data_IF_027142610384
#
_entry.id   IF_027142610384
#
_cell.length_a   1.000
_cell.length_b   1.000
_cell.length_c   1.000
_cell.angle_alpha   90.00
_cell.angle_beta   90.00
_cell.angle_gamma   90.00
#
_symmetry.space_group_name_H-M   'P 1'
#
loop_
_entity.id
_entity.type
_entity.pdbx_description
1 polymer ?
#
# COMPACT_ATOMS: atom_id res chain seq x y z
N UNK A 1 20.16 -29.94 94.97
CA UNK A 1 19.00 -30.99 95.51
C UNK A 1 18.14 -31.42 94.39
N UNK A 2 17.45 -33.08 94.58
CA UNK A 2 17.03 -33.69 95.42
C UNK A 2 15.56 -33.38 94.36
N UNK A 3 14.42 -34.00 94.29
CA UNK A 3 14.31 -35.38 93.71
C UNK A 3 13.56 -35.49 92.63
N UNK A 4 13.90 -37.15 92.00
CA UNK A 4 12.82 -38.79 92.01
C UNK A 4 11.67 -38.20 92.34
N UNK A 5 10.81 -38.82 91.35
CA UNK A 5 9.81 -40.13 91.39
C UNK A 5 8.87 -39.86 90.07
N UNK A 6 8.84 -40.93 89.45
CA UNK A 6 8.54 -42.43 89.48
C UNK A 6 7.30 -43.19 88.98
N UNK A 7 7.62 -44.16 87.96
CA UNK A 7 6.75 -44.61 86.92
C UNK A 7 5.35 -45.05 87.39
N UNK A 8 4.37 -44.85 86.53
CA UNK A 8 4.08 -46.80 86.22
C UNK A 8 3.88 -46.90 84.68
N UNK A 9 4.11 -48.08 83.90
CA UNK A 9 3.76 -48.56 83.08
C UNK A 9 2.33 -48.94 83.17
N UNK A 10 1.73 -48.69 82.04
CA UNK A 10 0.40 -49.27 81.78
C UNK A 10 0.34 -50.05 80.40
N UNK A 11 0.42 -51.45 80.32
CA UNK A 11 0.10 -52.14 78.45
C UNK A 11 -1.13 -51.69 78.47
N UNK A 12 -1.42 -51.72 77.03
CA UNK A 12 -2.57 -51.59 76.44
C UNK A 12 -2.33 -52.53 75.01
N UNK A 13 -2.81 -53.28 74.20
CA UNK A 13 -2.96 -54.22 73.09
C UNK A 13 -2.74 -53.60 72.13
N UNK A 14 -2.23 -54.93 71.19
CA UNK A 14 -2.29 -54.81 69.74
C UNK A 14 -3.60 -54.73 69.06
N UNK A 15 -4.05 -53.29 68.57
CA UNK A 15 -4.86 -54.07 67.27
C UNK A 15 -4.44 -53.46 66.42
N UNK A 16 -3.68 -54.45 65.90
CA UNK A 16 -3.16 -54.43 63.91
C UNK A 16 -4.70 -54.74 62.87
N UNK A 17 -5.41 -53.69 62.39
CA UNK A 17 -6.77 -53.97 61.63
C UNK A 17 -5.94 -52.80 60.48
N UNK A 18 -5.39 -53.30 59.58
CA UNK A 18 -5.64 -53.06 58.40
C UNK A 18 -5.38 -51.95 57.41
N UNK A 19 -4.46 -51.22 57.30
CA UNK A 19 -4.28 -49.75 56.36
C UNK A 19 -4.01 -50.02 54.72
N UNK A 20 -4.74 -51.73 54.62
CA UNK A 20 -4.50 -51.79 52.89
C UNK A 20 -5.71 -51.37 52.24
N UNK A 21 -7.17 -50.73 52.82
CA UNK A 21 -8.16 -50.23 52.17
C UNK A 21 -7.74 -48.70 52.15
N UNK A 22 -7.37 -48.04 52.53
CA UNK A 22 -7.17 -46.69 52.36
C UNK A 22 -5.93 -46.19 51.35
N UNK A 23 -5.16 -47.10 51.35
CA UNK A 23 -4.06 -47.35 50.44
C UNK A 23 -4.60 -47.24 48.82
N UNK A 24 -5.38 -48.24 48.31
CA UNK A 24 -5.91 -48.80 47.06
C UNK A 24 -7.14 -47.47 46.77
N UNK A 25 -7.58 -46.87 47.77
CA UNK A 25 -8.46 -45.40 47.48
C UNK A 25 -7.45 -44.57 47.22
N UNK A 26 -6.72 -44.45 47.61
CA UNK A 26 -5.54 -43.34 47.44
C UNK A 26 -4.83 -43.28 46.16
N UNK A 27 -4.62 -44.67 45.55
CA UNK A 27 -4.29 -44.92 44.10
C UNK A 27 -5.41 -44.89 43.15
N UNK A 28 -6.77 -45.25 43.12
CA UNK A 28 -7.36 -45.09 42.67
C UNK A 28 -7.29 -43.58 42.14
N UNK A 29 -7.44 -42.75 43.16
CA UNK A 29 -7.51 -41.26 42.92
C UNK A 29 -6.35 -40.40 42.27
N UNK A 30 -5.30 -41.27 42.18
CA UNK A 30 -3.91 -40.64 41.39
C UNK A 30 -4.29 -41.04 39.98
N UNK A 31 -4.76 -41.92 39.74
CA UNK A 31 -5.19 -42.89 38.59
C UNK A 31 -6.05 -42.18 37.27
N UNK A 32 -6.85 -41.02 37.77
CA UNK A 32 -7.76 -40.08 37.00
C UNK A 32 -6.96 -39.32 36.60
N UNK A 33 -5.65 -39.26 36.19
CA UNK A 33 -5.50 -38.19 35.18
C UNK A 33 -6.64 -38.62 34.03
N UNK A 34 -7.27 -37.06 34.05
CA UNK A 34 -8.14 -37.07 33.08
C UNK A 34 -6.92 -37.05 31.97
N UNK A 35 -7.00 -37.52 30.40
CA UNK A 35 -6.11 -37.65 29.52
C UNK A 35 -6.67 -36.47 28.72
N UNK A 36 -6.39 -35.11 29.18
CA UNK A 36 -6.41 -33.56 28.75
C UNK A 36 -6.67 -34.37 27.12
N UNK A 37 -7.65 -34.11 26.14
CA UNK A 37 -7.68 -34.06 24.74
C UNK A 37 -5.96 -32.98 24.10
N UNK A 38 -5.12 -33.85 23.80
CA UNK A 38 -3.86 -32.85 23.61
C UNK A 38 -3.88 -32.98 22.32
N UNK A 39 -4.29 -31.24 21.58
CA UNK A 39 -3.27 -31.43 20.22
C UNK A 39 -2.10 -31.25 20.00
N UNK A 40 -1.54 -31.73 19.31
CA UNK A 40 0.16 -31.69 18.96
C UNK A 40 0.12 -31.53 17.98
N UNK A 41 0.77 -30.62 17.24
CA UNK A 41 1.42 -30.29 16.09
C UNK A 41 2.64 -30.49 15.71
N UNK A 42 3.27 -30.64 14.74
CA UNK A 42 4.53 -30.91 14.31
C UNK A 42 4.84 -30.07 12.44
N UNK A 43 6.08 -29.45 12.38
CA UNK A 43 6.65 -28.80 11.61
C UNK A 43 7.62 -28.02 11.54
N UNK A 44 8.15 -27.59 10.42
CA UNK A 44 9.65 -27.05 10.79
C UNK A 44 9.50 -25.24 10.45
N UNK A 45 10.09 -24.71 11.33
CA UNK A 45 10.44 -23.03 11.06
C UNK A 45 11.22 -22.79 9.50
N UNK A 46 10.54 -22.38 8.62
CA UNK A 46 11.10 -21.85 7.75
C UNK A 46 10.63 -20.54 7.35
N UNK A 47 12.07 -19.75 6.00
CA UNK A 47 11.43 -18.97 5.48
C UNK A 47 11.18 -18.85 4.55
N UNK A 48 9.85 -18.54 3.89
CA UNK A 48 8.86 -18.67 2.64
C UNK A 48 9.08 -17.91 1.97
N UNK A 49 9.70 -17.25 0.69
CA UNK A 49 9.91 -16.46 -0.27
C UNK A 49 8.16 -16.08 -1.24
N UNK A 50 7.54 -14.50 -0.95
CA UNK A 50 6.68 -14.22 -2.01
C UNK A 50 7.01 -13.66 -2.71
N UNK A 51 7.22 -14.31 -4.09
CA UNK A 51 7.80 -13.91 -5.05
C UNK A 51 6.85 -12.45 -5.73
N UNK A 52 7.63 -11.91 -6.11
CA UNK A 52 7.29 -9.86 -6.74
C UNK A 52 7.60 -9.72 -7.48
N UNK A 53 6.91 -9.13 -8.24
CA UNK A 53 7.64 -8.34 -9.79
C UNK A 53 8.75 -7.35 -9.53
N UNK A 54 10.38 -7.80 -9.68
CA UNK A 54 11.53 -6.79 -9.60
C UNK A 54 11.44 -5.91 -10.05
N UNK A 55 11.33 -5.58 -11.41
CA UNK A 55 10.97 -4.53 -11.97
C UNK A 55 9.47 -3.91 -12.07
N UNK A 56 9.26 -2.61 -11.50
CA UNK A 56 7.60 -1.83 -12.46
C UNK A 56 8.12 -0.55 -12.45
N UNK A 57 7.25 -0.20 -13.40
CA UNK A 57 7.28 0.82 -14.04
C UNK A 57 5.69 1.27 -14.02
N UNK A 58 5.73 3.01 -13.51
CA UNK A 58 4.63 3.67 -13.23
C UNK A 58 3.76 4.67 -13.59
N UNK A 59 3.12 5.13 -14.26
CA UNK A 59 2.64 6.04 -14.40
C UNK A 59 2.86 7.34 -13.66
N UNK A 60 3.28 8.62 -13.75
CA UNK A 60 3.84 9.12 -12.02
C UNK A 60 2.34 9.60 -11.53
N UNK A 61 1.21 10.10 -12.46
CA UNK A 61 -0.15 10.61 -11.70
C UNK A 61 -1.34 9.60 -11.45
N UNK A 62 -0.60 7.94 -12.16
CA UNK A 62 -1.62 7.19 -11.38
C UNK A 62 -2.32 7.55 -10.15
N UNK A 63 -3.65 7.10 -10.17
CA UNK A 63 -4.62 7.20 -8.90
C UNK A 63 -3.79 6.40 -7.87
N UNK A 64 -4.31 7.23 -6.70
CA UNK A 64 -4.17 6.37 -5.34
C UNK A 64 -5.06 5.16 -5.14
N UNK A 65 -4.89 3.97 -4.89
CA UNK A 65 -5.15 2.42 -5.24
C UNK A 65 -4.95 2.29 -5.77
N UNK A 66 -4.22 2.56 -7.03
CA UNK A 66 -3.74 1.76 -8.20
C UNK A 66 -2.69 0.45 -7.72
N UNK A 67 -3.00 -0.74 -7.78
CA UNK A 67 -1.90 -1.81 -7.83
C UNK A 67 -0.76 -1.83 -8.87
N UNK A 68 0.42 -1.97 -8.38
CA UNK A 68 1.38 -1.22 -9.36
C UNK A 68 2.38 -2.49 -9.73
N UNK A 69 1.79 -3.36 -9.07
CA UNK A 69 2.65 -5.01 -9.67
C UNK A 69 1.44 -5.66 -10.13
N UNK A 70 1.80 -7.01 -10.68
CA UNK A 70 1.18 -8.28 -10.72
C UNK A 70 1.23 -8.96 -9.10
N UNK A 71 0.33 -9.72 -8.85
CA UNK A 71 -0.09 -10.46 -7.58
C UNK A 71 0.87 -11.42 -7.72
N UNK A 72 2.08 -11.36 -7.02
CA UNK A 72 2.87 -12.45 -6.41
C UNK A 72 2.36 -13.29 -5.31
N UNK A 73 2.58 -14.44 -5.64
CA UNK A 73 1.75 -15.45 -4.61
C UNK A 73 2.74 -16.85 -4.57
N UNK A 74 2.91 -17.17 -3.16
CA UNK A 74 3.25 -18.87 -2.93
C UNK A 74 2.97 -19.56 -3.64
N UNK A 75 3.30 -20.76 -3.84
CA UNK A 75 2.89 -22.32 -3.87
C UNK A 75 2.13 -22.74 -3.13
N UNK A 76 0.95 -23.00 -3.51
CA UNK A 76 -0.50 -23.75 -2.37
C UNK A 76 0.57 -24.59 -2.14
N UNK A 77 0.73 -24.40 -0.64
CA UNK A 77 1.32 -25.36 0.12
C UNK A 77 0.39 -26.71 1.21
N UNK A 78 -0.44 -27.47 1.01
CA UNK A 78 -1.21 -28.33 1.68
C UNK A 78 -0.55 -28.56 3.04
N UNK A 79 0.61 -28.56 3.54
CA UNK A 79 1.43 -29.33 4.15
C UNK A 79 2.54 -28.55 5.61
N UNK A 80 2.05 -27.42 5.79
CA UNK A 80 2.61 -26.81 6.41
C UNK A 80 3.28 -27.07 8.14
N UNK A 81 2.07 -27.88 8.59
CA UNK A 81 1.67 -28.49 9.61
C UNK A 81 0.99 -29.77 9.59
N UNK A 82 1.42 -30.62 10.22
CA UNK A 82 1.12 -31.91 10.74
C UNK A 82 0.00 -32.20 12.27
N UNK A 83 -1.00 -32.25 11.97
CA UNK A 83 -1.32 -32.34 13.60
C UNK A 83 -2.56 -33.01 14.62
N UNK A 84 -1.87 -33.77 15.15
CA UNK A 84 -2.72 -35.26 16.06
C UNK A 84 -3.61 -34.56 17.43
N UNK A 85 -4.77 -35.02 16.74
CA UNK A 85 -5.65 -34.92 18.03
C UNK A 85 -6.88 -35.70 18.39
N UNK A 86 -7.25 -35.97 19.15
CA UNK A 86 -8.90 -36.24 19.38
C UNK A 86 -10.10 -35.42 18.74
N UNK A 87 -11.45 -36.03 19.01
CA UNK A 87 -12.47 -35.52 18.60
C UNK A 87 -13.22 -34.25 18.91
N UNK A 88 -12.31 -33.89 20.27
CA UNK A 88 -12.92 -32.67 20.52
C UNK A 88 -11.88 -31.78 20.71
N UNK A 89 -10.41 -31.58 19.96
CA UNK A 89 -9.68 -30.44 19.82
C UNK A 89 -10.16 -30.05 18.10
N UNK A 90 -9.16 -28.90 17.67
CA UNK A 90 -9.51 -28.47 16.60
C UNK A 90 -8.12 -27.85 16.32
N UNK A 91 -7.85 -27.86 15.22
CA UNK A 91 -6.33 -27.19 14.63
C UNK A 91 -6.66 -26.38 13.10
N UNK A 92 -5.88 -25.52 13.15
CA UNK A 92 -5.88 -25.10 11.44
C UNK A 92 -4.32 -24.07 11.36
N UNK A 93 -4.38 -23.47 10.16
CA UNK A 93 -3.60 -22.59 10.17
C UNK A 93 -4.00 -21.29 9.84
N UNK A 94 -3.36 -20.32 11.30
CA UNK A 94 -3.68 -18.50 11.43
C UNK A 94 -1.85 -18.14 10.95
N UNK A 95 -2.73 -16.80 9.91
CA UNK A 95 -1.36 -15.76 9.30
C UNK A 95 -2.13 -14.81 10.64
N UNK A 96 -0.76 -13.82 10.82
CA UNK A 96 -0.90 -12.58 11.54
C UNK A 96 0.74 -12.13 11.06
N UNK A 97 0.30 -10.50 10.38
CA UNK A 97 1.14 -9.57 10.29
C UNK A 97 2.38 -9.43 11.19
N UNK A 98 3.48 -9.26 10.79
CA UNK A 98 4.48 -8.98 11.32
C UNK A 98 5.42 -7.73 10.95
N UNK A 99 5.15 -6.70 12.14
CA UNK A 99 6.24 -5.37 12.22
C UNK A 99 5.16 -4.09 10.94
N UNK A 100 3.95 -4.39 10.35
CA UNK A 100 3.37 -4.09 9.59
C UNK A 100 2.29 -2.93 10.39
N UNK A 101 2.58 -1.45 10.11
CA UNK A 101 1.60 -0.60 10.32
C UNK A 101 0.33 -0.32 8.82
N UNK A 102 -0.58 -0.23 9.19
CA UNK A 102 -1.58 0.21 8.56
C UNK A 102 -1.68 1.42 7.52
N UNK A 103 -1.76 1.42 6.43
CA UNK A 103 -1.66 2.76 5.94
C UNK A 103 -3.07 4.15 5.81
N UNK A 104 -4.02 2.99 6.42
CA UNK A 104 -5.12 3.87 6.43
C UNK A 104 -6.51 3.31 5.25
N UNK A 105 -5.76 3.03 4.02
CA UNK A 105 -6.53 2.83 2.80
C UNK A 105 -6.68 1.12 2.47
N UNK A 106 -7.50 1.22 1.78
CA UNK A 106 -8.07 -0.53 1.53
C UNK A 106 -8.68 -0.12 -0.12
N UNK A 107 -8.18 -1.32 -1.00
CA UNK A 107 -8.60 -1.75 -2.52
C UNK A 107 -9.34 -3.17 -2.43
N UNK A 108 -10.20 -3.56 -3.84
CA UNK A 108 -10.43 -4.18 -3.66
C UNK A 108 -9.54 -5.31 -4.62
N UNK A 109 -9.71 -6.71 -4.03
CA UNK A 109 -8.83 -7.20 -4.82
C UNK A 109 -9.55 -8.46 -5.80
N UNK A 110 -8.46 -8.98 -7.06
CA UNK A 110 -9.67 -9.82 -8.19
C UNK A 110 -10.92 -10.75 -7.63
N UNK A 111 -10.64 -10.77 -6.55
CA UNK A 111 -11.81 -11.55 -6.17
C UNK A 111 -13.07 -11.36 -5.51
N UNK A 112 -12.69 -9.91 -5.35
CA UNK A 112 -13.59 -8.94 -4.69
C UNK A 112 -13.81 -8.52 -2.95
N UNK A 113 -12.46 -9.64 -2.43
CA UNK A 113 -12.00 -9.21 -1.52
C UNK A 113 -11.66 -7.69 -0.97
N UNK A 114 -11.92 -6.49 0.12
CA UNK A 114 -11.63 -5.37 0.28
C UNK A 114 -10.44 -5.88 1.08
N UNK A 115 -9.13 -5.67 0.70
CA UNK A 115 -8.13 -5.59 1.59
C UNK A 115 -7.13 -4.16 2.16
N UNK A 116 -6.57 -4.41 3.56
CA UNK A 116 -6.13 -3.61 4.31
C UNK A 116 -4.82 -3.34 3.22
N UNK A 117 -4.25 -1.81 2.82
CA UNK A 117 -2.68 -1.84 2.44
C UNK A 117 -1.78 -1.68 3.78
N UNK A 118 -0.52 -2.00 4.15
CA UNK A 118 0.31 -1.67 4.59
C UNK A 118 1.03 -0.51 3.92
N UNK A 119 1.90 0.18 4.75
CA UNK A 119 3.08 0.83 4.46
C UNK A 119 4.38 -0.14 4.15
N UNK A 120 4.91 0.25 3.29
CA UNK A 120 6.35 0.61 3.60
C UNK A 120 7.32 0.97 3.82
N UNK A 121 8.83 0.66 3.38
CA UNK A 121 9.84 1.52 3.39
C UNK A 121 9.59 3.28 2.73
N UNK A 122 8.95 2.59 1.34
CA UNK A 122 8.92 4.00 0.33
C UNK A 122 7.39 4.44 0.55
N UNK A 123 7.78 5.82 1.17
CA UNK A 123 5.91 6.70 1.78
C UNK A 123 5.29 6.69 0.94
N UNK A 124 5.35 6.43 -0.35
CA UNK A 124 3.67 6.44 -1.20
C UNK A 124 3.95 5.04 -2.42
N UNK A 125 4.06 4.15 -1.33
CA UNK A 125 3.59 3.00 -2.08
C UNK A 125 3.74 1.48 -0.77
N UNK A 126 2.31 1.13 -0.87
CA UNK A 126 1.84 -0.22 -0.28
C UNK A 126 1.93 -1.12 -0.16
N UNK A 127 1.63 -2.21 0.33
CA UNK A 127 1.55 -3.57 0.65
C UNK A 127 0.27 -4.12 0.78
N UNK A 128 -0.37 -4.96 -0.21
CA UNK A 128 -1.98 -5.52 0.00
C UNK A 128 -1.23 -7.09 -0.52
N UNK A 129 -2.21 -7.61 0.95
CA UNK A 129 -1.97 -9.03 1.61
C UNK A 129 -2.94 -9.66 1.44
N UNK A 130 -2.87 -11.34 1.08
CA UNK A 130 -4.21 -12.51 0.98
C UNK A 130 -3.57 -13.25 1.49
N UNK A 131 -4.33 -14.00 2.20
CA UNK A 131 -4.35 -15.48 2.77
C UNK A 131 -5.27 -16.26 2.43
N UNK A 132 -4.90 -17.68 2.16
CA UNK A 132 -5.79 -18.74 2.82
C UNK A 132 -5.56 -19.97 3.16
N UNK A 133 -6.28 -20.75 3.71
CA UNK A 133 -5.82 -21.52 4.67
C UNK A 133 -6.45 -22.80 3.89
N UNK A 134 -5.66 -23.91 4.68
CA UNK A 134 -5.97 -25.62 4.11
C UNK A 134 -6.42 -26.51 5.01
N UNK A 135 -7.05 -27.36 5.04
CA UNK A 135 -6.99 -28.64 6.05
C UNK A 135 -6.90 -30.07 4.88
N UNK A 136 -6.53 -30.87 5.33
CA UNK A 136 -6.91 -32.34 4.67
C UNK A 136 -8.65 -32.25 4.23
N UNK A 137 -8.75 -32.21 5.47
CA UNK A 137 -10.25 -32.60 6.30
C UNK A 137 -11.37 -31.55 4.89
N UNK A 138 -10.54 -30.48 5.01
CA UNK A 138 -12.13 -28.92 4.97
C UNK A 138 -11.63 -28.55 3.24
N UNK A 139 -10.15 -28.79 3.08
CA UNK A 139 -9.98 -28.19 1.89
C UNK A 139 -9.35 -26.73 1.79
N UNK A 140 -9.62 -26.03 0.75
CA UNK A 140 -9.40 -24.83 0.61
C UNK A 140 -10.26 -23.82 0.92
N UNK A 141 -9.80 -23.26 1.76
CA UNK A 141 -10.77 -21.45 2.14
C UNK A 141 -10.38 -20.48 1.32
N UNK A 142 -11.33 -19.36 0.77
CA UNK A 142 -11.58 -18.57 0.19
C UNK A 142 -10.21 -17.56 0.81
N UNK A 143 -9.90 -16.48 0.01
CA UNK A 143 -8.95 -15.38 0.05
C UNK A 143 -9.35 -14.66 1.11
N UNK A 144 -8.46 -14.34 2.01
CA UNK A 144 -8.82 -13.45 3.34
C UNK A 144 -7.91 -12.18 3.49
N UNK A 145 -8.65 -10.82 4.12
CA UNK A 145 -7.56 -9.83 4.27
C UNK A 145 -7.08 -10.36 5.33
N UNK A 146 -5.95 -10.03 5.43
CA UNK A 146 -4.49 -10.22 6.49
C UNK A 146 -4.73 -8.92 7.46
N UNK A 147 -5.25 -7.86 7.37
CA UNK A 147 -5.33 -6.76 8.07
C UNK A 147 -6.93 -6.62 8.93
N UNK A 148 -8.02 -7.13 8.38
CA UNK A 148 -9.26 -7.32 9.06
C UNK A 148 -9.29 -8.94 8.93
N UNK A 149 -8.97 -9.62 10.34
CA UNK A 149 -9.26 -10.92 10.27
C UNK A 149 -10.36 -11.28 10.74
N UNK A 150 -11.20 -12.06 10.30
CA UNK A 150 -12.78 -12.84 11.07
C UNK A 150 -12.42 -12.69 12.43
N UNK A 151 -12.40 -12.44 13.40
CA UNK A 151 -12.35 -12.97 14.72
C UNK A 151 -13.44 -13.81 15.35
N UNK A 152 -14.22 -14.59 14.33
CA UNK A 152 -15.40 -15.44 14.71
C UNK A 152 -14.26 -16.59 15.03
N UNK A 153 -13.37 -17.15 14.38
CA UNK A 153 -12.59 -18.34 14.22
C UNK A 153 -11.53 -18.06 15.00
N UNK A 154 -10.37 -17.40 14.95
CA UNK A 154 -8.95 -17.08 15.74
C UNK A 154 -9.13 -15.77 16.55
N UNK A 155 -8.44 -15.21 17.77
CA UNK A 155 -8.52 -14.47 18.05
C UNK A 155 -7.30 -13.69 17.32
N UNK A 156 -8.24 -11.98 17.48
CA UNK A 156 -7.19 -11.14 16.93
C UNK A 156 -5.61 -11.13 17.36
N UNK A 157 -4.70 -10.80 16.32
CA UNK A 157 -4.36 -10.45 15.20
C UNK A 157 -4.51 -11.44 13.87
N UNK A 158 -4.86 -13.13 14.58
CA UNK A 158 -4.64 -13.88 13.79
C UNK A 158 -5.70 -14.15 12.18
N UNK A 159 -5.54 -14.26 11.21
CA UNK A 159 -6.58 -14.25 10.00
C UNK A 159 -6.36 -16.15 9.69
N UNK A 160 -7.17 -16.67 9.56
CA UNK A 160 -7.64 -18.15 8.75
C UNK A 160 -8.83 -18.65 9.58
N UNK A 161 -9.24 -19.72 9.22
CA UNK A 161 -10.19 -20.72 9.45
C UNK A 161 -9.68 -22.00 9.58
N UNK A 162 -10.36 -22.66 11.12
CA UNK A 162 -10.09 -23.79 11.77
C UNK A 162 -10.68 -24.74 10.94
N UNK A 163 -10.51 -26.01 11.08
CA UNK A 163 -10.86 -27.26 10.84
C UNK A 163 -10.46 -28.44 11.03
N UNK A 164 -12.37 -28.81 11.90
CA UNK A 164 -12.95 -29.77 12.74
C UNK A 164 -12.05 -31.16 12.05
N UNK A 165 -12.04 -32.17 12.91
CA UNK A 165 -11.90 -33.59 12.60
C UNK A 165 -10.77 -34.04 13.47
N UNK A 166 -11.39 -35.32 13.63
CA UNK A 166 -10.45 -36.18 14.88
C UNK A 166 -9.34 -36.86 13.51
N UNK A 167 -8.10 -37.38 14.16
CA UNK A 167 -7.12 -38.01 13.45
C UNK A 167 -5.96 -37.28 13.79
N UNK A 168 -5.16 -37.27 12.58
CA UNK A 168 -4.01 -36.69 11.97
C UNK A 168 -4.56 -35.80 10.72
N UNK A 169 -4.49 -34.17 10.75
CA UNK A 169 -5.21 -33.50 9.97
C UNK A 169 -3.84 -32.47 9.44
N UNK A 170 -3.49 -32.51 8.36
CA UNK A 170 -2.61 -31.66 7.91
C UNK A 170 -3.20 -30.73 7.26
N UNK A 171 -2.79 -29.46 8.06
CA UNK A 171 -3.14 -27.68 7.32
C UNK A 171 -2.21 -27.04 7.11
N UNK A 172 -2.57 -26.72 6.41
CA UNK A 172 -1.43 -25.28 4.88
C UNK A 172 -1.91 -24.15 4.76
N UNK A 173 -1.21 -23.65 3.59
CA UNK A 173 -1.48 -22.49 3.47
C UNK A 173 -0.70 -21.48 2.15
N UNK A 174 -1.86 -20.63 1.75
CA UNK A 174 -0.66 -19.71 0.73
C UNK A 174 -1.03 -18.32 1.26
N UNK A 175 0.27 -17.63 0.23
CA UNK A 175 0.13 -16.48 0.63
C UNK A 175 0.05 -15.06 -1.17
N UNK A 176 -0.93 -14.01 -1.15
CA UNK A 176 -0.23 -13.88 -2.16
C UNK A 176 -0.56 -12.32 -1.85
N UNK A 177 0.49 -11.18 -2.54
CA UNK A 177 0.68 -10.00 -2.16
C UNK A 177 0.61 -9.70 -3.64
N UNK A 178 0.16 -7.45 -3.56
CA UNK A 178 0.44 -6.93 -4.22
C UNK A 178 1.01 -5.36 -3.90
N UNK A 179 1.84 -4.86 -4.42
CA UNK A 179 2.42 -3.07 -4.72
C UNK A 179 1.29 -2.69 -4.93
N UNK A 180 0.82 -1.05 -3.99
CA UNK A 180 -0.36 -0.67 -4.36
C UNK A 180 0.07 0.72 -4.07
N UNK A 181 -0.42 1.99 -4.81
CA UNK A 181 -0.06 3.61 -4.84
C UNK A 181 -0.98 4.10 -3.64
N UNK A 182 0.04 4.68 -2.91
CA UNK A 182 -0.53 5.22 -1.64
C UNK A 182 -0.43 6.96 -1.43
N UNK A 183 -0.12 7.18 -2.22
CA UNK A 183 0.51 8.70 -2.47
C UNK A 183 1.21 9.09 -3.82
N UNK A 184 1.69 10.23 -3.99
CA UNK A 184 2.77 10.50 -4.72
C UNK A 184 4.25 10.34 -5.20
N UNK A 185 4.01 9.04 -5.83
CA UNK A 185 5.75 8.52 -6.02
C UNK A 185 7.05 9.56 -6.43
N UNK A 186 7.91 10.26 -6.23
CA UNK A 186 8.85 11.17 -6.41
C UNK A 186 9.23 10.86 -8.09
N UNK A 187 9.55 11.59 -8.84
CA UNK A 187 9.84 10.88 -10.51
C UNK A 187 11.28 11.40 -10.10
N UNK A 188 12.25 10.47 -10.89
CA UNK A 188 13.78 10.55 -10.87
C UNK A 188 14.69 9.55 -11.52
N UNK A 189 15.64 9.70 -12.01
CA UNK A 189 16.71 9.40 -12.64
C UNK A 189 16.85 7.63 -11.99
N UNK A 190 16.71 7.43 -10.48
CA UNK A 190 16.69 6.42 -9.84
C UNK A 190 15.58 5.53 -9.37
N UNK A 191 14.97 4.44 -9.06
CA UNK A 191 14.30 4.02 -8.90
C UNK A 191 13.77 3.91 -7.56
N UNK A 192 12.57 4.09 -6.68
CA UNK A 192 12.36 3.92 -5.54
C UNK A 192 12.52 2.41 -4.79
N UNK A 193 12.91 1.81 -4.26
CA UNK A 193 13.14 0.53 -3.83
C UNK A 193 12.50 0.34 -2.47
N UNK A 194 11.72 -0.46 -3.00
CA UNK A 194 10.65 -1.44 -1.64
C UNK A 194 11.08 -2.34 -1.50
N UNK A 195 11.33 -2.74 0.09
CA UNK A 195 11.61 -3.74 0.91
C UNK A 195 11.18 -4.34 2.03
N UNK A 196 10.15 -4.78 1.89
CA UNK A 196 9.15 -5.31 3.05
C UNK A 196 9.73 -6.75 4.13
N UNK A 197 11.10 -7.14 3.85
CA UNK A 197 11.33 -8.13 4.28
C UNK A 197 9.75 -9.07 4.83
N UNK A 198 10.17 -9.62 6.22
CA UNK A 198 9.37 -10.90 6.82
C UNK A 198 8.36 -9.61 6.89
N UNK A 199 7.23 -9.93 6.35
CA UNK A 199 5.98 -8.97 6.52
C UNK A 199 4.98 -9.19 7.54
N UNK A 200 5.03 -11.19 7.15
CA UNK A 200 3.87 -11.72 7.89
C UNK A 200 4.42 -13.40 8.41
N UNK A 201 3.49 -14.15 9.35
CA UNK A 201 3.76 -15.64 9.87
C UNK A 201 2.99 -16.42 9.62
N UNK A 202 3.39 -17.98 9.44
CA UNK A 202 1.91 -18.80 9.79
C UNK A 202 2.09 -19.92 10.93
N UNK A 203 1.29 -19.69 11.98
CA UNK A 203 1.17 -20.69 12.93
C UNK A 203 0.88 -21.88 13.07
N UNK A 204 0.56 -23.09 13.42
CA UNK A 204 -0.24 -24.09 13.93
C UNK A 204 -1.00 -23.31 14.92
N UNK A 205 -2.88 -23.25 14.67
CA UNK A 205 -3.46 -22.83 15.61
C UNK A 205 -4.06 -24.12 16.18
N UNK A 206 -4.20 -24.23 17.40
CA UNK A 206 -4.44 -25.08 18.29
C UNK A 206 -5.65 -25.28 19.67
N UNK A 207 -6.41 -25.80 19.43
CA UNK A 207 -7.52 -25.55 20.67
C UNK A 207 -7.81 -26.51 21.03
N UNK A 208 -7.34 -27.00 22.76
CA UNK A 208 -7.33 -28.30 23.24
C UNK A 208 -9.40 -28.90 23.70
N UNK A 209 -9.64 -28.12 23.78
CA UNK A 209 -11.20 -28.37 23.99
C UNK A 209 -11.79 -27.04 23.26
N UNK A 210 -13.60 -27.31 23.11
CA UNK A 210 -14.18 -26.16 22.72
C UNK A 210 -14.60 -24.72 23.92
N UNK A 211 -14.25 -24.90 24.40
CA UNK A 211 -14.06 -24.00 25.97
C UNK A 211 -12.57 -23.29 25.92
N UNK A 212 -11.94 -23.69 25.19
CA UNK A 212 -10.37 -23.11 25.03
C UNK A 212 -9.92 -22.28 24.11
N UNK A 213 -9.56 -21.02 23.74
CA UNK A 213 -8.92 -20.05 23.26
C UNK A 213 -8.30 -20.87 22.36
N UNK A 214 -7.93 -21.03 20.57
CA UNK A 214 -6.87 -20.98 19.85
C UNK A 214 -6.05 -20.25 20.42
N UNK A 215 -4.57 -21.24 20.64
CA UNK A 215 -3.56 -20.94 20.85
C UNK A 215 -2.68 -21.08 19.74
N UNK A 216 -1.60 -20.38 19.54
CA UNK A 216 -0.41 -20.45 18.44
C UNK A 216 0.27 -20.81 18.89
N UNK A 217 1.29 -22.50 18.07
CA UNK A 217 2.55 -23.09 18.22
C UNK A 217 3.78 -21.68 17.21
N UNK A 218 3.99 -21.14 17.90
CA UNK A 218 5.73 -20.24 16.81
C UNK A 218 6.44 -20.96 17.20
N UNK A 219 6.62 -22.22 17.67
CA UNK A 219 8.49 -22.76 17.57
C UNK A 219 8.25 -23.49 15.84
N UNK A 220 7.17 -23.66 15.51
CA UNK A 220 7.47 -24.61 13.72
C UNK A 220 6.70 -23.32 13.20
N UNK A 221 6.66 -22.21 13.30
CA UNK A 221 6.00 -21.07 12.39
C UNK A 221 6.97 -20.64 10.83
N UNK A 222 5.88 -20.64 10.07
CA UNK A 222 6.54 -20.26 8.76
C UNK A 222 6.68 -18.77 8.49
N UNK A 223 7.55 -18.05 8.39
CA UNK A 223 8.00 -16.15 8.08
C UNK A 223 8.01 -16.23 6.75
N UNK A 224 7.02 -15.47 6.02
CA UNK A 224 6.92 -15.10 5.25
C UNK A 224 7.50 -13.81 4.42
N UNK A 225 8.52 -13.65 3.83
CA UNK A 225 9.54 -12.67 3.30
C UNK A 225 8.57 -12.23 1.64
N UNK A 226 8.33 -10.96 1.99
CA UNK A 226 7.69 -10.45 0.66
C UNK A 226 9.05 -9.94 -0.97
N UNK A 227 9.44 -10.30 -1.50
CA UNK A 227 11.11 -10.02 -2.26
C UNK A 227 10.68 -8.67 -2.69
N UNK A 228 11.44 -8.18 -2.57
CA UNK A 228 12.02 -6.52 -3.37
C UNK A 228 11.72 -6.29 -4.49
N UNK A 229 11.00 -5.31 -4.96
CA UNK A 229 10.58 -4.42 -6.27
C UNK A 229 11.84 -2.95 -6.18
N UNK A 230 11.50 -2.31 -7.50
CA UNK A 230 12.66 -1.15 -7.54
C UNK A 230 11.31 -0.38 -8.54
N UNK A 231 11.09 0.29 -8.58
CA UNK A 231 9.23 0.95 -8.87
C UNK A 231 10.12 2.22 -10.04
N UNK A 232 10.34 2.33 -10.82
CA UNK A 232 10.36 3.39 -11.45
C UNK A 232 9.25 4.39 -11.94
N UNK A 233 9.54 5.51 -12.20
CA UNK A 233 8.45 5.96 -11.94
C UNK A 233 8.40 7.09 -13.80
N UNK A 234 7.81 7.10 -14.66
CA UNK A 234 7.59 7.55 -15.77
C UNK A 234 7.11 8.94 -16.02
N UNK A 235 8.10 9.59 -16.44
CA UNK A 235 7.37 11.24 -17.15
C UNK A 235 8.52 11.75 -18.03
N UNK A 236 8.03 12.79 -18.42
CA UNK A 236 9.03 13.87 -19.54
C UNK A 236 9.89 14.30 -18.89
N UNK A 237 11.35 14.47 -19.61
CA UNK A 237 12.31 15.42 -18.63
C UNK A 237 11.69 17.35 -19.39
N UNK A 238 11.57 18.11 -18.72
CA UNK A 238 10.99 19.59 -18.96
C UNK A 238 11.71 20.84 -18.54
N UNK A 239 11.94 21.77 -19.09
CA UNK A 239 12.75 22.86 -18.22
C UNK A 239 11.85 23.55 -16.85
N UNK A 240 13.05 23.96 -16.07
CA UNK A 240 12.11 24.25 -14.76
C UNK A 240 11.74 25.35 -15.16
N UNK A 241 11.59 26.53 -16.15
CA UNK A 241 11.92 27.89 -16.18
C UNK A 241 11.93 28.35 -17.94
N UNK A 242 10.83 28.04 -18.78
CA UNK A 242 10.63 29.14 -20.16
C UNK A 242 10.89 30.51 -19.36
N UNK A 243 12.32 31.10 -20.94
CA UNK A 243 12.14 32.60 -20.67
C UNK A 243 11.63 33.12 -22.09
N UNK A 244 10.47 34.01 -21.48
CA UNK A 244 9.79 34.73 -23.57
C UNK A 244 10.20 36.00 -22.87
N UNK A 245 11.31 36.70 -24.21
CA UNK A 245 11.37 37.91 -24.44
C UNK A 245 10.08 38.50 -25.12
N UNK A 246 9.02 39.52 -24.57
CA UNK A 246 8.00 39.94 -25.02
C UNK A 246 8.59 40.98 -25.90
N UNK A 247 10.33 41.71 -26.02
CA UNK A 247 10.82 42.82 -26.39
C UNK A 247 9.69 43.68 -26.24
N UNK A 248 10.64 45.08 -26.61
CA UNK A 248 9.87 46.37 -26.62
C UNK A 248 8.88 46.62 -27.93
N UNK A 249 7.49 47.34 -27.09
CA UNK A 249 6.82 47.76 -27.79
C UNK A 249 6.40 49.45 -27.56
N UNK A 250 5.66 49.88 -28.86
CA UNK A 250 5.35 51.36 -28.75
C UNK A 250 3.78 51.47 -28.83
N UNK A 251 3.53 52.29 -27.71
CA UNK A 251 2.12 52.71 -27.72
C UNK A 251 1.38 52.93 -29.17
N UNK A 252 2.06 53.32 -30.06
CA UNK A 252 1.53 53.66 -31.38
C UNK A 252 1.21 51.86 -32.31
N UNK A 253 1.32 50.87 -31.52
CA UNK A 253 0.97 49.83 -31.83
C UNK A 253 -0.57 49.14 -30.88
N UNK A 254 -0.76 49.88 -29.75
CA UNK A 254 -2.14 49.53 -29.58
C UNK A 254 -3.15 50.71 -30.05
N UNK A 255 -4.38 49.90 -30.42
CA UNK A 255 -5.38 50.55 -31.65
C UNK A 255 -6.54 50.32 -31.11
N UNK A 256 -6.63 50.66 -29.66
CA UNK A 256 -7.86 50.37 -28.79
C UNK A 256 -8.24 49.07 -27.83
N UNK A 257 -9.12 48.93 -27.15
CA UNK A 257 -9.26 47.77 -26.38
C UNK A 257 -9.78 46.68 -27.53
N UNK A 258 -9.09 45.34 -27.15
CA UNK A 258 -8.90 44.18 -27.96
C UNK A 258 -7.53 44.31 -28.98
N UNK A 259 -7.11 45.22 -29.57
CA UNK A 259 -5.69 44.86 -29.50
C UNK A 259 -5.00 44.56 -29.22
N UNK A 260 -4.33 43.57 -30.22
CA UNK A 260 -3.01 43.00 -29.33
C UNK A 260 -1.41 43.80 -30.31
N UNK A 261 -0.29 43.45 -29.51
CA UNK A 261 1.14 43.30 -30.59
C UNK A 261 1.35 42.30 -30.96
N UNK A 262 2.31 42.77 -31.71
CA UNK A 262 2.62 41.05 -32.97
C UNK A 262 3.29 40.41 -31.50
N UNK A 263 2.70 38.94 -31.73
CA UNK A 263 3.23 38.07 -31.32
C UNK A 263 4.50 37.69 -30.97
N UNK A 264 4.91 37.07 -30.30
CA UNK A 264 6.40 36.06 -29.81
C UNK A 264 6.15 34.82 -29.60
N UNK A 265 6.78 33.98 -30.75
CA UNK A 265 5.92 32.47 -30.61
C UNK A 265 7.30 32.37 -29.66
N UNK A 266 7.05 30.98 -28.86
CA UNK A 266 7.86 29.98 -27.72
C UNK A 266 7.53 28.43 -28.15
N UNK A 267 8.46 27.64 -27.76
CA UNK A 267 7.72 26.81 -27.49
C UNK A 267 8.01 25.73 -25.83
N UNK A 268 7.48 25.30 -25.05
CA UNK A 268 7.36 24.18 -24.02
C UNK A 268 8.09 22.87 -24.52
N UNK A 269 9.39 22.79 -24.16
CA UNK A 269 9.76 21.56 -24.70
C UNK A 269 9.67 19.83 -23.49
N UNK A 270 9.69 19.20 -24.75
CA UNK A 270 9.59 17.69 -23.28
C UNK A 270 10.20 16.38 -23.76
N UNK A 271 11.07 16.32 -23.51
CA UNK A 271 11.99 15.81 -23.26
C UNK A 271 12.37 14.22 -23.02
N UNK A 272 13.00 13.07 -23.42
CA UNK A 272 12.71 12.02 -22.92
C UNK A 272 11.32 10.92 -22.30
N UNK A 273 10.02 11.90 -23.21
CA UNK A 273 8.88 11.20 -22.25
C UNK A 273 9.26 9.23 -22.91
N UNK A 274 8.27 8.76 -21.97
CA UNK A 274 8.94 7.70 -21.75
C UNK A 274 7.81 6.63 -22.94
N UNK A 275 7.46 5.82 -23.23
CA UNK A 275 6.77 5.09 -24.02
C UNK A 275 5.39 4.19 -23.12
N UNK A 276 4.96 3.75 -23.09
CA UNK A 276 4.22 2.81 -22.12
C UNK A 276 2.80 3.65 -21.52
N UNK A 277 2.87 5.00 -21.91
CA UNK A 277 1.60 6.01 -21.11
C UNK A 277 0.27 5.73 -22.47
N UNK A 278 -0.66 6.00 -21.57
CA UNK A 278 -1.67 6.01 -22.48
C UNK A 278 -1.76 7.38 -23.38
N UNK A 279 -1.53 8.21 -22.33
CA UNK A 279 -1.69 9.55 -22.95
C UNK A 279 -0.56 10.51 -22.17
N UNK A 280 -0.33 11.65 -22.72
CA UNK A 280 0.70 12.99 -21.88
C UNK A 280 -0.50 14.17 -22.09
N UNK A 281 -0.88 15.17 -21.08
CA UNK A 281 -1.63 15.68 -21.00
C UNK A 281 -1.26 17.08 -20.16
N UNK A 282 -1.20 18.50 -20.32
CA UNK A 282 -1.03 19.51 -19.76
C UNK A 282 -2.15 20.36 -19.92
N UNK A 283 -1.79 21.77 -19.05
CA UNK A 283 -2.51 22.39 -18.46
C UNK A 283 -1.92 23.81 -17.95
N UNK A 284 -2.09 24.93 -18.30
CA UNK A 284 -1.75 26.32 -18.22
C UNK A 284 -2.76 27.03 -17.03
N UNK A 285 -1.83 27.42 -16.04
CA UNK A 285 -2.63 27.53 -14.51
C UNK A 285 -2.15 29.01 -14.24
N UNK A 286 -2.79 30.11 -14.50
CA UNK A 286 -2.29 31.45 -14.81
C UNK A 286 -2.40 31.48 -12.98
N UNK A 287 -1.22 32.65 -12.62
CA UNK A 287 -0.97 32.91 -11.42
C UNK A 287 -1.37 34.17 -11.24
N UNK A 288 -1.98 34.89 -11.54
CA UNK A 288 -2.72 36.33 -11.96
C UNK A 288 -4.04 36.43 -12.30
N UNK A 289 -4.94 36.87 -12.04
CA UNK A 289 -6.37 36.87 -12.64
C UNK A 289 -6.61 37.02 -14.07
N UNK A 290 -7.48 36.14 -14.58
CA UNK A 290 -7.78 35.67 -16.24
C UNK A 290 -8.37 37.05 -16.39
N UNK A 291 -8.11 37.96 -17.50
CA UNK A 291 -9.03 39.29 -17.38
C UNK A 291 -10.02 39.17 -18.73
N UNK A 292 -9.65 38.11 -20.04
CA UNK A 292 -10.18 37.64 -20.64
C UNK A 292 -10.03 36.32 -21.07
N UNK A 293 -10.97 35.64 -20.86
CA UNK A 293 -11.40 34.26 -20.94
C UNK A 293 -11.54 34.08 -22.72
N UNK A 294 -12.04 35.01 -23.06
CA UNK A 294 -12.32 34.34 -24.42
C UNK A 294 -11.14 34.44 -25.57
N UNK A 295 -10.45 35.77 -25.47
CA UNK A 295 -8.91 35.97 -26.03
C UNK A 295 -7.63 35.37 -25.02
N UNK A 296 -7.62 34.72 -24.17
CA UNK A 296 -6.55 34.22 -23.38
C UNK A 296 -6.02 35.16 -22.71
N UNK A 297 -6.31 36.35 -22.11
CA UNK A 297 -5.77 37.41 -21.75
C UNK A 297 -5.51 36.90 -19.90
N UNK A 298 -4.75 37.17 -19.60
CA UNK A 298 -4.51 37.22 -17.59
C UNK A 298 -3.80 38.55 -17.38
N UNK A 299 -4.00 39.35 -16.54
CA UNK A 299 -3.11 40.39 -15.53
C UNK A 299 -1.54 40.05 -15.52
N UNK A 300 -1.18 41.45 -15.73
CA UNK A 300 0.38 41.20 -15.23
C UNK A 300 0.43 40.94 -14.39
N UNK A 301 1.70 40.23 -14.06
CA UNK A 301 2.47 40.31 -12.39
C UNK A 301 2.78 41.40 -11.58
N UNK A 302 2.67 41.21 -10.25
CA UNK A 302 3.26 42.16 -9.46
C UNK A 302 4.79 42.36 -9.93
N UNK A 303 5.47 43.91 -9.86
CA UNK A 303 6.42 44.52 -10.52
C UNK A 303 6.02 44.80 -11.93
N UNK A 304 4.79 44.87 -12.26
CA UNK A 304 4.97 45.57 -13.89
C UNK A 304 4.32 46.90 -13.53
N UNK A 305 5.04 48.07 -14.23
CA UNK A 305 4.99 49.28 -14.43
C UNK A 305 3.51 49.67 -15.13
N UNK A 306 3.73 49.08 -16.42
CA UNK A 306 2.75 49.21 -17.76
C UNK A 306 1.44 49.08 -17.05
N UNK A 307 0.30 49.72 -17.22
CA UNK A 307 -1.02 50.01 -17.05
C UNK A 307 -2.13 49.59 -18.71
N UNK A 308 -3.45 49.10 -18.42
CA UNK A 308 -4.10 49.27 -19.44
C UNK A 308 -3.87 47.86 -20.83
N UNK A 309 -2.90 46.71 -19.97
CA UNK A 309 -2.51 45.76 -21.11
C UNK A 309 -2.90 44.64 -20.06
N UNK A 310 -2.84 43.39 -20.33
CA UNK A 310 -2.58 42.08 -19.85
C UNK A 310 -1.84 41.36 -20.82
N UNK A 311 -1.18 39.90 -20.36
CA UNK A 311 -0.79 39.32 -21.03
C UNK A 311 -1.78 38.24 -22.17
N UNK A 312 -1.69 37.95 -23.18
CA UNK A 312 -2.26 37.37 -24.11
C UNK A 312 -1.70 35.99 -24.35
N UNK A 313 -2.08 34.91 -24.41
CA UNK A 313 -1.27 33.26 -24.70
C UNK A 313 -2.06 32.47 -26.04
N UNK A 314 -1.68 32.30 -26.83
CA UNK A 314 -2.44 31.57 -27.91
C UNK A 314 -1.72 30.39 -28.07
N UNK A 315 -2.33 28.98 -28.73
CA UNK A 315 -1.30 28.32 -29.72
C UNK A 315 -0.76 28.22 -31.12
N UNK A 316 0.08 27.64 -30.85
CA UNK A 316 0.58 27.43 -32.38
C UNK A 316 -0.35 28.42 -33.73
N UNK A 317 -1.13 27.62 -33.66
CA UNK A 317 -2.40 28.06 -34.40
C UNK A 317 -3.05 29.58 -33.95
N UNK A 318 -2.88 30.13 -32.79
CA UNK A 318 -3.39 31.63 -32.39
C UNK A 318 -4.35 31.62 -32.16
N UNK A 319 -5.13 30.28 -31.83
CA UNK A 319 -6.28 30.06 -30.87
C UNK A 319 -6.03 30.70 -28.74
N UNK A 320 -7.47 31.03 -28.33
CA UNK A 320 -7.03 31.71 -27.19
C UNK A 320 -6.51 30.67 -26.63
N UNK A 321 -5.72 30.26 -25.55
CA UNK A 321 -5.68 29.85 -24.77
C UNK A 321 -6.44 29.19 -23.65
N UNK A 322 -7.21 28.46 -23.64
CA UNK A 322 -8.70 28.04 -22.18
C UNK A 322 -7.50 28.05 -21.15
N UNK A 323 -7.34 28.31 -19.96
CA UNK A 323 -6.75 27.75 -18.40
C UNK A 323 -7.57 27.46 -18.06
N UNK A 324 -6.69 26.63 -16.89
CA UNK A 324 -7.50 25.25 -16.58
C UNK A 324 -7.82 24.64 -16.96
N UNK A 325 -7.49 23.94 -17.94
CA UNK A 325 -8.27 22.91 -18.91
C UNK A 325 -6.61 22.34 -19.36
N UNK A 326 -7.74 21.09 -19.25
CA UNK A 326 -6.55 19.89 -19.47
C UNK A 326 -6.15 20.12 -21.34
N UNK A 327 -5.31 19.76 -22.06
CA UNK A 327 -4.99 19.24 -23.32
C UNK A 327 -4.49 18.33 -23.19
N UNK A 328 -4.60 17.71 -24.08
CA UNK A 328 -3.90 16.32 -24.89
C UNK A 328 -2.45 16.41 -25.75
N UNK A 329 -1.86 15.80 -25.25
CA UNK A 329 -0.55 16.35 -26.01
C UNK A 329 -0.08 15.49 -27.59
N UNK A 330 -0.52 16.03 -28.46
CA UNK A 330 -0.61 15.98 -29.76
C UNK A 330 0.99 14.82 -30.24
N UNK A 331 0.01 13.95 -31.23
CA UNK A 331 1.52 13.08 -31.99
C UNK A 331 2.11 12.67 -30.61
N UNK A 332 1.82 12.28 -29.50
CA UNK A 332 2.34 11.45 -28.16
C UNK A 332 1.77 10.12 -28.67
N UNK A 333 3.71 8.93 -28.81
CA UNK A 333 3.63 7.80 -29.12
C UNK A 333 3.56 7.27 -28.20
N UNK A 334 2.58 6.12 -27.54
CA UNK A 334 2.88 5.43 -26.60
C UNK A 334 3.48 4.00 -26.93
N UNK A 335 3.95 3.64 -27.90
CA UNK A 335 4.67 2.87 -28.21
C UNK A 335 6.57 3.00 -28.12
N UNK A 336 6.70 4.14 -28.34
CA UNK A 336 7.67 4.57 -28.66
C UNK A 336 8.10 5.80 -28.15
N UNK A 337 7.61 6.66 -27.20
CA UNK A 337 7.83 7.27 -26.39
C UNK A 337 8.67 8.68 -27.39
N UNK A 338 9.67 9.70 -26.76
CA UNK A 338 10.31 10.94 -27.52
C UNK A 338 10.47 11.74 -27.33
N UNK A 339 10.43 13.00 -28.15
CA UNK A 339 10.46 14.41 -27.84
C UNK A 339 9.23 14.89 -28.30
N UNK A 340 9.27 15.73 -27.49
CA UNK A 340 7.50 16.76 -28.16
C UNK A 340 7.75 18.35 -27.63
N UNK A 341 7.48 19.54 -28.67
CA UNK A 341 7.22 20.39 -28.02
C UNK A 341 5.59 21.14 -28.18
N UNK A 342 5.70 21.87 -27.45
CA UNK A 342 4.44 22.57 -26.86
C UNK A 342 4.36 24.24 -28.04
N UNK A 343 3.98 24.34 -29.08
CA UNK A 343 3.97 25.78 -29.48
C UNK A 343 3.05 26.58 -29.39
N UNK A 344 3.36 27.85 -28.85
CA UNK A 344 2.86 28.61 -28.16
C UNK A 344 3.00 29.96 -28.81
N UNK A 345 2.57 31.29 -28.76
CA UNK A 345 2.56 32.48 -28.54
C UNK A 345 1.93 33.44 -27.46
N UNK A 346 2.92 34.58 -27.27
CA UNK A 346 2.57 35.43 -25.92
C UNK A 346 2.78 36.69 -26.62
N UNK A 347 1.60 37.35 -26.56
CA UNK A 347 1.31 39.12 -26.58
C UNK A 347 0.86 40.04 -25.69
N UNK A 348 1.14 41.30 -25.68
CA UNK A 348 0.51 42.28 -25.08
C UNK A 348 -1.08 42.77 -25.67
N UNK A 349 -1.96 42.58 -24.89
CA UNK A 349 -3.41 43.06 -25.24
C UNK A 349 -3.95 44.04 -24.45
N UNK A 350 -4.47 44.82 -25.18
CA UNK A 350 -4.94 46.00 -24.77
C UNK A 350 -6.28 45.53 -23.91
N UNK A 351 -6.59 46.32 -22.42
CA UNK A 351 -7.56 45.92 -21.74
C UNK A 351 -8.21 46.88 -21.16
N UNK A 352 -7.49 48.35 -21.72
CA UNK A 352 -8.21 49.68 -21.30
C UNK A 352 -7.97 50.66 -22.45
N UNK A 353 -8.47 51.78 -22.22
CA UNK A 353 -8.81 53.09 -23.43
C UNK A 353 -7.09 53.51 -23.48
N UNK A 354 -6.87 53.79 -22.10
CA UNK A 354 -5.42 53.93 -21.70
C UNK A 354 -4.60 53.09 -21.55
N UNK A 355 -3.74 53.09 -22.06
CA UNK A 355 -2.42 51.93 -21.77
C UNK A 355 -1.19 53.05 -21.71
N UNK A 356 -0.67 53.15 -20.36
CA UNK A 356 0.53 53.49 -19.93
C UNK A 356 1.69 52.62 -20.02
N UNK A 357 3.15 53.74 -20.67
CA UNK A 357 3.95 52.74 -20.41
C UNK A 357 4.97 52.25 -19.77
N UNK A 358 5.61 50.97 -19.34
CA UNK A 358 6.29 50.54 -18.26
C UNK A 358 6.74 49.09 -18.46
N UNK A 359 6.89 48.51 -17.70
CA UNK A 359 7.74 47.26 -17.53
C UNK A 359 6.76 46.30 -17.38
N UNK A 360 6.54 45.33 -18.19
CA UNK A 360 5.93 44.29 -18.02
C UNK A 360 6.38 42.57 -17.36
N UNK A 361 5.75 42.10 -16.82
CA UNK A 361 6.17 40.68 -15.95
C UNK A 361 4.85 39.98 -16.11
N UNK A 362 4.88 38.76 -16.93
CA UNK A 362 3.88 37.79 -17.09
C UNK A 362 4.37 36.44 -16.73
N UNK A 363 3.55 35.63 -15.54
CA UNK A 363 4.07 34.65 -15.01
C UNK A 363 2.81 33.72 -15.30
N UNK A 364 2.96 32.07 -15.37
CA UNK A 364 2.27 31.18 -15.90
C UNK A 364 2.52 29.93 -15.24
N UNK A 365 1.88 29.12 -14.98
CA UNK A 365 2.53 27.88 -14.40
C UNK A 365 1.91 26.98 -15.79
N UNK A 366 3.31 25.82 -15.93
CA UNK A 366 2.65 24.46 -16.96
C UNK A 366 2.71 23.52 -16.20
N UNK A 367 1.89 22.34 -16.14
CA UNK A 367 1.69 21.46 -15.53
C UNK A 367 1.62 20.19 -16.47
N UNK A 368 2.55 18.80 -16.11
CA UNK A 368 2.21 18.03 -17.01
C UNK A 368 1.68 16.46 -16.01
N UNK A 369 0.15 16.45 -16.58
CA UNK A 369 -0.54 14.74 -15.87
C UNK A 369 -0.17 13.75 -17.53
N UNK A 370 0.22 12.60 -16.55
CA UNK A 370 0.77 11.60 -17.18
C UNK A 370 -0.01 9.86 -16.54
N UNK A 371 -0.77 9.78 -18.00
CA UNK A 371 -1.63 8.95 -16.98
C UNK A 371 -1.34 7.16 -18.59
#
# INVERSE_FOLDING_TARGET
MRHRNGIPMARIGAAWRRPWRMFALLVLLVASRQALAQVTCTGTAEIIQVPMQFMITVPRDAPVGTVLSTWGSTPADPGYFSCTKDATGASGTGFEPVSLAKSGLTIPAPDGVNLTVWNTNVASVGLAIEVRTYANVCGWTGWRDLGNPDTTYYPSPWAGVPCNGAGTVTNGGQVRAAYVKTGPIPGGAAPSVVMPGVALKAAAMTMQSSSNPYIPDLSIAKSFAIMPAAIFVRACTTPDLVNVDLHTHWLSEFKGIGSATRPVSFSVALTNCPAGLAKIQYQFIPVTPVLDPANGVVALAIGSVATGVGLQLTDADGRALKYNTTYTLAGYNPSAGGSYSIGLNAALFQTAETVTPGSVLGLMTFTLIYQ
#
